data_IF_329456523924
#
_entry.id   IF_329456523924
#
_cell.length_a   1.000
_cell.length_b   1.000
_cell.length_c   1.000
_cell.angle_alpha   90.00
_cell.angle_beta   90.00
_cell.angle_gamma   90.00
#
_symmetry.space_group_name_H-M   'P 1'
#
loop_
_entity.id
_entity.type
_entity.pdbx_description
1 polymer ?
2 non-polymer ?
3 non-polymer ?
4 non-polymer ?
5 water ?
#
# COMPACT_ATOMS: atom_id res chain seq x y z
N UNK A 2 17.82 7.53 -8.38
CA UNK A 2 17.20 6.54 -9.31
C UNK A 2 16.57 7.27 -10.49
N UNK A 3 16.06 6.51 -11.45
CA UNK A 3 15.43 7.08 -12.62
C UNK A 3 14.13 7.79 -12.28
N UNK A 4 13.28 7.14 -11.48
CA UNK A 4 12.01 7.75 -11.10
C UNK A 4 12.24 9.05 -10.34
N UNK A 5 13.30 9.09 -9.55
CA UNK A 5 13.59 10.28 -8.78
C UNK A 5 12.60 10.43 -7.64
N UNK A 6 11.85 9.37 -7.36
CA UNK A 6 10.86 9.40 -6.29
C UNK A 6 11.47 8.90 -4.99
N UNK A 7 11.26 9.65 -3.92
CA UNK A 7 11.79 9.25 -2.62
C UNK A 7 10.68 8.69 -1.75
N UNK A 8 11.04 7.76 -0.88
CA UNK A 8 10.09 7.16 0.05
C UNK A 8 10.31 7.88 1.37
N UNK A 9 9.28 8.57 1.85
CA UNK A 9 9.39 9.31 3.10
C UNK A 9 9.76 8.41 4.27
N UNK A 10 10.49 8.96 5.25
CA UNK A 10 10.89 8.19 6.42
C UNK A 10 9.66 7.60 7.12
N UNK A 11 8.56 8.35 7.11
CA UNK A 11 7.34 7.87 7.75
C UNK A 11 6.84 6.58 7.10
N UNK A 12 7.02 6.46 5.79
CA UNK A 12 6.60 5.25 5.08
C UNK A 12 7.38 4.05 5.60
N UNK A 13 8.70 4.20 5.69
CA UNK A 13 9.55 3.12 6.17
C UNK A 13 9.19 2.76 7.60
N UNK A 14 9.05 3.77 8.44
CA UNK A 14 8.72 3.57 9.84
C UNK A 14 7.38 2.87 10.02
N UNK A 15 6.36 3.28 9.26
CA UNK A 15 5.05 2.66 9.36
C UNK A 15 5.11 1.20 8.91
N UNK A 16 5.83 0.95 7.82
CA UNK A 16 5.95 -0.42 7.33
C UNK A 16 6.67 -1.28 8.37
N UNK A 17 7.76 -0.76 8.91
CA UNK A 17 8.53 -1.51 9.90
C UNK A 17 7.71 -1.77 11.15
N UNK A 18 6.96 -0.76 11.58
CA UNK A 18 6.12 -0.91 12.77
C UNK A 18 5.09 -2.00 12.54
N UNK A 19 4.50 -2.02 11.36
CA UNK A 19 3.50 -3.03 11.03
C UNK A 19 4.11 -4.42 11.03
N UNK A 20 5.28 -4.55 10.42
CA UNK A 20 5.96 -5.83 10.33
C UNK A 20 6.62 -6.33 11.61
N UNK A 21 7.33 -5.44 12.30
CA UNK A 21 8.05 -5.80 13.52
C UNK A 21 7.29 -5.60 14.82
N UNK A 22 6.46 -4.56 14.86
CA UNK A 22 5.71 -4.29 16.08
C UNK A 22 4.32 -4.89 16.09
N UNK A 23 3.82 -5.24 14.91
CA UNK A 23 2.49 -5.81 14.78
C UNK A 23 1.48 -4.86 15.42
N UNK A 24 1.80 -3.56 15.42
CA UNK A 24 0.94 -2.55 16.01
C UNK A 24 0.11 -1.77 14.99
N UNK A 25 0.09 -2.26 13.76
CA UNK A 25 -0.68 -1.64 12.69
C UNK A 25 -1.22 -2.75 11.82
N UNK A 26 -2.42 -2.57 11.29
CA UNK A 26 -3.05 -3.57 10.43
C UNK A 26 -2.84 -3.17 8.97
N UNK A 27 -2.90 -1.88 8.69
CA UNK A 27 -2.70 -1.43 7.31
C UNK A 27 -2.23 0.02 7.17
N UNK A 28 -1.62 0.31 6.03
CA UNK A 28 -1.12 1.64 5.72
C UNK A 28 -1.46 1.93 4.26
N UNK A 29 -1.97 3.13 3.99
CA UNK A 29 -2.30 3.53 2.63
C UNK A 29 -1.34 4.66 2.27
N UNK A 30 -0.63 4.48 1.16
CA UNK A 30 0.35 5.46 0.70
C UNK A 30 -0.11 6.19 -0.55
N UNK A 31 0.39 7.41 -0.74
CA UNK A 31 0.04 8.20 -1.93
C UNK A 31 1.24 9.05 -2.36
N UNK A 32 1.20 9.54 -3.59
CA UNK A 32 2.25 10.40 -4.12
C UNK A 32 1.98 11.80 -3.59
N UNK A 33 3.02 12.56 -3.27
CA UNK A 33 2.80 13.93 -2.80
C UNK A 33 2.43 14.79 -4.01
N UNK A 34 2.11 16.06 -3.77
CA UNK A 34 1.69 16.95 -4.85
C UNK A 34 2.69 17.17 -5.97
N UNK A 35 3.98 17.10 -5.67
CA UNK A 35 4.99 17.31 -6.70
C UNK A 35 5.41 16.00 -7.35
N UNK A 36 4.85 14.89 -6.88
CA UNK A 36 5.16 13.58 -7.43
C UNK A 36 6.65 13.28 -7.28
N UNK A 37 7.22 13.73 -6.17
CA UNK A 37 8.63 13.52 -5.90
C UNK A 37 8.86 12.63 -4.68
N UNK A 38 7.78 12.33 -3.96
CA UNK A 38 7.89 11.51 -2.77
C UNK A 38 6.60 10.75 -2.48
N UNK A 39 6.75 9.53 -1.98
CA UNK A 39 5.59 8.73 -1.62
C UNK A 39 5.45 8.95 -0.12
N UNK A 40 4.25 9.29 0.32
CA UNK A 40 4.00 9.56 1.72
C UNK A 40 2.86 8.72 2.27
N UNK A 41 2.66 8.79 3.58
CA UNK A 41 1.60 8.04 4.24
C UNK A 41 0.32 8.86 4.27
N UNK A 42 -0.77 8.28 3.77
CA UNK A 42 -2.04 8.98 3.79
C UNK A 42 -2.84 8.52 5.00
N UNK A 43 -2.75 7.24 5.31
CA UNK A 43 -3.49 6.69 6.43
C UNK A 43 -2.87 5.41 7.00
N UNK A 44 -2.99 5.25 8.31
CA UNK A 44 -2.52 4.04 8.96
C UNK A 44 -3.58 3.69 9.98
N UNK A 45 -3.81 2.40 10.18
CA UNK A 45 -4.84 1.96 11.10
C UNK A 45 -4.54 0.65 11.80
N UNK A 46 -5.17 0.46 12.96
CA UNK A 46 -5.01 -0.76 13.74
C UNK A 46 -6.29 -1.58 13.63
N UNK A 47 -7.29 -1.04 12.92
CA UNK A 47 -8.58 -1.71 12.75
C UNK A 47 -8.42 -3.00 11.96
N UNK A 48 -8.89 -4.10 12.54
CA UNK A 48 -8.78 -5.41 11.90
C UNK A 48 -9.90 -5.73 10.91
N UNK A 49 -10.90 -4.87 10.85
CA UNK A 49 -12.03 -5.07 9.95
C UNK A 49 -11.66 -4.70 8.51
N UNK A 50 -11.70 -5.68 7.61
CA UNK A 50 -11.36 -5.45 6.21
C UNK A 50 -12.22 -4.38 5.55
N UNK A 51 -13.49 -4.30 5.93
CA UNK A 51 -14.38 -3.31 5.34
C UNK A 51 -13.93 -1.88 5.62
N UNK A 52 -13.31 -1.67 6.78
CA UNK A 52 -12.82 -0.34 7.15
C UNK A 52 -11.65 0.01 6.23
N UNK A 53 -10.83 -1.00 5.92
CA UNK A 53 -9.70 -0.80 5.03
C UNK A 53 -10.22 -0.38 3.65
N UNK A 54 -11.21 -1.11 3.13
CA UNK A 54 -11.78 -0.81 1.83
C UNK A 54 -12.34 0.61 1.81
N UNK A 55 -12.87 1.05 2.95
CA UNK A 55 -13.43 2.38 3.04
C UNK A 55 -12.37 3.47 2.96
N UNK A 56 -11.10 3.10 3.16
CA UNK A 56 -10.00 4.06 3.10
C UNK A 56 -9.31 4.11 1.74
N UNK A 57 -9.83 3.36 0.77
CA UNK A 57 -9.26 3.37 -0.56
C UNK A 57 -10.10 4.31 -1.42
N UNK A 58 -9.43 5.20 -2.18
CA UNK A 58 -10.04 6.19 -3.07
C UNK A 58 -10.83 5.58 -4.21
N UNK A 59 -11.97 6.19 -4.53
CA UNK A 59 -12.79 5.69 -5.61
C UNK A 59 -12.26 6.16 -6.97
N UNK A 60 -11.70 7.36 -7.01
CA UNK A 60 -11.22 7.93 -8.27
C UNK A 60 -9.71 8.20 -8.40
N UNK A 61 -8.90 7.69 -7.47
CA UNK A 61 -7.46 7.92 -7.56
C UNK A 61 -6.71 6.65 -7.17
N UNK A 62 -5.44 6.58 -7.58
CA UNK A 62 -4.61 5.42 -7.28
C UNK A 62 -3.92 5.56 -5.93
N UNK A 63 -3.49 4.43 -5.38
CA UNK A 63 -2.79 4.38 -4.10
C UNK A 63 -2.02 3.08 -4.03
N UNK A 64 -1.17 2.97 -3.02
CA UNK A 64 -0.46 1.73 -2.76
C UNK A 64 -0.89 1.49 -1.32
N UNK A 65 -0.80 0.25 -0.87
CA UNK A 65 -1.15 -0.06 0.51
C UNK A 65 -0.48 -1.35 0.93
N UNK A 66 -0.33 -1.52 2.23
CA UNK A 66 0.23 -2.74 2.78
C UNK A 66 -0.83 -3.19 3.76
N UNK A 67 -1.10 -4.48 3.79
CA UNK A 67 -2.10 -5.00 4.70
C UNK A 67 -1.56 -6.26 5.36
N UNK A 68 -1.65 -6.34 6.69
CA UNK A 68 -1.19 -7.54 7.40
C UNK A 68 -2.37 -8.51 7.38
N UNK A 69 -2.32 -9.43 6.43
CA UNK A 69 -3.38 -10.39 6.23
C UNK A 69 -3.24 -11.69 7.02
N UNK A 70 -4.22 -11.96 7.88
CA UNK A 70 -4.22 -13.18 8.67
C UNK A 70 -5.21 -14.16 8.04
N UNK A 71 -4.83 -15.43 7.98
CA UNK A 71 -5.68 -16.45 7.39
C UNK A 71 -5.43 -17.79 8.07
N UNK A 72 -6.35 -18.73 7.85
CA UNK A 72 -6.25 -20.05 8.46
C UNK A 72 -6.44 -21.17 7.45
N UNK A 73 -5.35 -21.85 7.11
CA UNK A 73 -5.40 -22.95 6.16
C UNK A 73 -5.49 -24.29 6.89
N UNK A 74 -5.26 -24.27 8.21
CA UNK A 74 -5.33 -25.48 9.01
C UNK A 74 -4.10 -25.83 9.82
N UNK A 75 -2.93 -25.32 9.45
CA UNK A 75 -1.70 -25.64 10.18
C UNK A 75 -1.31 -24.58 11.21
N UNK A 76 -2.24 -23.68 11.52
CA UNK A 76 -1.96 -22.63 12.48
C UNK A 76 -2.20 -21.27 11.87
N UNK A 77 -2.90 -20.40 12.60
CA UNK A 77 -3.19 -19.07 12.08
C UNK A 77 -1.91 -18.43 11.57
N UNK A 78 -1.95 -17.96 10.33
CA UNK A 78 -0.78 -17.34 9.73
C UNK A 78 -1.12 -15.97 9.18
N UNK A 79 -0.08 -15.26 8.77
CA UNK A 79 -0.27 -13.94 8.20
C UNK A 79 0.78 -13.65 7.13
N UNK A 80 0.38 -12.82 6.18
CA UNK A 80 1.24 -12.42 5.08
C UNK A 80 1.07 -10.93 4.89
N UNK A 81 2.17 -10.22 4.70
CA UNK A 81 2.10 -8.79 4.45
C UNK A 81 1.80 -8.69 2.95
N UNK A 82 0.69 -8.05 2.61
CA UNK A 82 0.29 -7.91 1.21
C UNK A 82 0.62 -6.52 0.69
N UNK A 83 1.32 -6.45 -0.44
CA UNK A 83 1.63 -5.16 -1.05
C UNK A 83 0.56 -4.97 -2.12
N UNK A 84 -0.18 -3.88 -2.03
CA UNK A 84 -1.28 -3.62 -2.95
C UNK A 84 -1.14 -2.38 -3.82
N UNK A 85 -1.34 -2.56 -5.12
CA UNK A 85 -1.34 -1.43 -6.04
C UNK A 85 -2.83 -1.23 -6.32
N UNK A 86 -3.36 -0.09 -5.87
CA UNK A 86 -4.77 0.23 -6.05
C UNK A 86 -4.92 1.24 -7.18
N UNK A 87 -5.46 0.79 -8.31
CA UNK A 87 -5.63 1.67 -9.45
C UNK A 87 -7.01 1.50 -10.09
N UNK A 88 -8.01 2.24 -9.59
CA UNK A 88 -9.37 2.17 -10.12
C UNK A 88 -9.39 2.42 -11.62
N UNK A 89 -10.25 1.70 -12.33
CA UNK A 89 -10.37 1.85 -13.77
C UNK A 89 -10.71 3.30 -14.13
N UNK A 90 -11.50 3.94 -13.28
CA UNK A 90 -11.94 5.31 -13.52
C UNK A 90 -10.92 6.40 -13.20
N UNK A 91 -9.83 6.05 -12.53
CA UNK A 91 -8.81 7.04 -12.19
C UNK A 91 -8.19 7.60 -13.47
N UNK A 92 -7.78 8.88 -13.46
CA UNK A 92 -7.17 9.50 -14.64
C UNK A 92 -5.98 8.71 -15.14
N UNK A 93 -5.84 8.61 -16.46
CA UNK A 93 -4.74 7.88 -17.06
C UNK A 93 -3.39 8.40 -16.58
N UNK A 94 -3.29 9.72 -16.40
CA UNK A 94 -2.05 10.34 -15.94
C UNK A 94 -1.65 9.76 -14.59
N UNK A 95 -2.64 9.63 -13.71
CA UNK A 95 -2.39 9.10 -12.37
C UNK A 95 -1.98 7.63 -12.42
N UNK A 96 -2.69 6.84 -13.22
CA UNK A 96 -2.37 5.42 -13.34
C UNK A 96 -0.92 5.28 -13.79
N UNK A 97 -0.52 6.14 -14.72
CA UNK A 97 0.84 6.12 -15.24
C UNK A 97 1.86 6.49 -14.18
N UNK A 98 1.60 7.59 -13.46
CA UNK A 98 2.52 8.03 -12.42
C UNK A 98 2.68 6.95 -11.36
N UNK A 99 1.56 6.41 -10.88
CA UNK A 99 1.65 5.37 -9.86
C UNK A 99 2.33 4.11 -10.37
N UNK A 100 2.05 3.72 -11.62
CA UNK A 100 2.68 2.54 -12.20
C UNK A 100 4.20 2.74 -12.28
N UNK A 101 4.61 3.92 -12.73
CA UNK A 101 6.04 4.24 -12.87
C UNK A 101 6.77 4.35 -11.53
N UNK A 102 6.05 4.71 -10.48
CA UNK A 102 6.66 4.89 -9.16
C UNK A 102 6.54 3.69 -8.22
N UNK A 103 5.76 2.69 -8.62
CA UNK A 103 5.54 1.52 -7.77
C UNK A 103 6.80 0.78 -7.31
N UNK A 104 7.69 0.46 -8.24
CA UNK A 104 8.91 -0.26 -7.87
C UNK A 104 9.72 0.47 -6.81
N UNK A 105 9.71 1.80 -6.84
CA UNK A 105 10.44 2.58 -5.86
C UNK A 105 9.99 2.21 -4.44
N UNK A 106 8.68 2.12 -4.24
CA UNK A 106 8.17 1.76 -2.91
C UNK A 106 8.37 0.28 -2.63
N UNK A 107 8.02 -0.55 -3.61
CA UNK A 107 8.13 -1.99 -3.44
C UNK A 107 9.53 -2.45 -3.04
N UNK A 108 10.56 -1.91 -3.68
CA UNK A 108 11.93 -2.32 -3.37
C UNK A 108 12.41 -1.81 -2.02
N UNK A 109 11.67 -0.88 -1.43
CA UNK A 109 12.05 -0.33 -0.13
C UNK A 109 11.59 -1.25 0.99
N UNK A 110 10.60 -2.09 0.70
CA UNK A 110 10.05 -3.01 1.70
C UNK A 110 10.50 -4.45 1.50
N UNK A 111 10.97 -5.07 2.58
CA UNK A 111 11.37 -6.47 2.52
C UNK A 111 10.33 -7.23 3.34
N UNK A 112 10.20 -8.53 3.09
CA UNK A 112 9.24 -9.31 3.84
C UNK A 112 7.82 -9.34 3.28
N UNK A 113 7.63 -8.84 2.06
CA UNK A 113 6.30 -8.84 1.44
C UNK A 113 5.95 -10.29 1.11
N UNK A 114 4.77 -10.71 1.54
CA UNK A 114 4.36 -12.09 1.30
C UNK A 114 3.55 -12.31 0.03
N UNK A 115 2.85 -11.27 -0.43
CA UNK A 115 2.02 -11.37 -1.62
C UNK A 115 1.89 -10.01 -2.28
N UNK A 116 1.96 -9.98 -3.61
CA UNK A 116 1.81 -8.74 -4.36
C UNK A 116 0.46 -8.78 -5.06
N UNK A 117 -0.31 -7.70 -4.92
CA UNK A 117 -1.64 -7.62 -5.52
C UNK A 117 -1.80 -6.34 -6.34
N UNK A 118 -2.34 -6.49 -7.54
CA UNK A 118 -2.64 -5.35 -8.40
C UNK A 118 -4.16 -5.39 -8.50
N UNK A 119 -4.82 -4.33 -8.06
CA UNK A 119 -6.28 -4.30 -8.08
C UNK A 119 -6.86 -3.19 -8.93
N UNK A 120 -7.68 -3.57 -9.90
CA UNK A 120 -8.34 -2.61 -10.77
C UNK A 120 -9.84 -2.77 -10.53
N UNK A 121 -10.41 -1.85 -9.77
CA UNK A 121 -11.82 -1.87 -9.44
C UNK A 121 -12.61 -1.10 -10.50
N UNK A 122 -13.82 -1.57 -10.80
CA UNK A 122 -14.65 -0.90 -11.79
C UNK A 122 -15.86 -0.27 -11.10
N UNK A 123 -16.41 0.78 -11.71
CA UNK A 123 -17.56 1.48 -11.15
C UNK A 123 -18.82 0.62 -11.13
X LIG B 1 13.06 3.32 -10.79
X LIG B 1 13.36 4.32 -9.75
X LIG B 1 12.00 2.38 -10.39
X LIG B 1 12.65 3.99 -12.03
X LIG B 1 14.32 2.58 -10.99
X LIG C 1 -8.86 10.61 -18.10
X LIG C 1 -7.82 11.60 -17.78
X LIG C 1 -9.88 10.50 -17.06
X LIG C 1 -9.51 10.96 -19.37
X LIG C 1 -8.13 9.33 -18.23
X LIG D 1 -14.47 2.00 -2.44
X LIG D 1 -13.53 2.54 -3.00
X LIG D 1 -14.76 2.72 -1.22
X LIG D 1 -15.73 2.19 -3.12
X LIG D 1 -14.24 0.56 -2.11
X LIG D 1 -13.91 -0.37 -3.32
X LIG D 1 -14.80 -1.64 -3.25
X LIG D 1 -14.01 -2.77 -3.90
X LIG D 1 -14.23 -4.02 -3.06
X LIG D 1 -13.45 -5.16 -3.71
X LIG D 1 -12.10 -5.27 -3.00
X LIG D 1 -11.33 -6.41 -3.66
X LIG D 1 -11.11 -7.49 -2.60
X LIG D 1 -10.72 -8.81 -3.24
X LIG D 1 -10.55 -9.78 -2.08
X LIG D 1 -10.54 -11.19 -2.62
X LIG E 1 -8.64 9.05 0.14
X LIG E 1 -8.66 10.33 -0.45
X LIG E 1 -10.00 8.72 0.64
X LIG E 1 -10.12 7.34 0.80
X LIG F 1 -7.28 3.30 14.24
X LIG F 1 -5.90 3.01 14.21
X LIG F 1 -7.58 4.34 13.23
X LIG F 1 -8.52 3.84 12.32
X LIG G 1 15.00 7.28 4.59
X LIG G 1 14.44 7.61 5.84
X LIG G 1 14.22 7.95 3.52
X LIG G 1 14.07 7.08 2.44
X LIG H 1 -6.95 -5.46 -2.68
X LIG H 1 -7.22 -6.45 -1.72
X LIG H 1 -7.55 -4.18 -2.24
X LIG H 1 -8.93 -4.21 -2.48
#
# INVERSE_FOLDING_TARGET
MSFSGVKVSPECLEAFQELKLGKSLRYVVFKMNDTKTEIVVEKKSTDKDFDTFLGDLPEKDCRYAIYDFEFNLGEGVRNKIIFISWSPDVAPIKSKMVYSSSKDTLRRAFTGIGTDIQATDFSEVAYETVLEKVTRK
SO4 S O1 O2 O3 O4
SO4 S O1 O2 O3 O4
LDA N1 O1 CM1 CM2 C1 C2 C3 C4 C5 C6 C7 C8 C9 C10 C11 C12
EDO C1 O1 C2 O2
EDO C1 O1 C2 O2
EDO C1 O1 C2 O2
EDO C1 O1 C2 O2
#
